data_IF_121073653655
#
_entry.id   IF_121073653655
#
_cell.length_a   1.000
_cell.length_b   1.000
_cell.length_c   1.000
_cell.angle_alpha   90.00
_cell.angle_beta   90.00
_cell.angle_gamma   90.00
#
_symmetry.space_group_name_H-M   'P 1'
#
loop_
_entity.id
_entity.type
_entity.pdbx_description
1 polymer ?
#
# COMPACT_ATOMS: atom_id res chain seq x y z
N UNK A 1 5.76 5.31 0.33
CA UNK A 1 5.62 4.80 1.70
C UNK A 1 7.07 5.23 2.33
N UNK A 2 7.02 4.82 4.09
CA UNK A 2 8.11 4.95 4.61
C UNK A 2 8.23 6.07 4.71
N UNK A 3 8.95 6.91 6.29
CA UNK A 3 9.10 8.21 6.61
C UNK A 3 8.74 9.59 5.81
N UNK A 4 9.14 9.05 4.28
CA UNK A 4 8.71 10.30 3.75
C UNK A 4 6.97 10.75 3.95
N UNK A 5 6.95 12.35 4.25
CA UNK A 5 6.01 12.43 4.22
C UNK A 5 5.09 12.35 5.50
N UNK A 6 5.41 11.95 6.60
CA UNK A 6 5.59 11.48 8.30
C UNK A 6 5.96 12.44 9.27
N UNK A 7 5.64 12.37 10.28
CA UNK A 7 6.75 13.51 11.41
C UNK A 7 7.76 12.89 11.71
N UNK A 8 7.88 11.75 11.34
CA UNK A 8 9.41 10.71 11.54
C UNK A 8 10.34 11.06 10.13
N UNK A 9 9.78 12.22 9.40
CA UNK A 9 10.93 12.02 7.96
C UNK A 9 12.22 12.82 8.65
N UNK A 10 13.55 12.56 7.85
CA UNK A 10 14.91 12.82 8.81
C UNK A 10 15.43 13.13 7.57
N UNK A 11 16.77 13.86 7.62
CA UNK A 11 17.44 13.99 6.03
C UNK A 11 18.24 12.82 5.47
N UNK A 12 18.05 11.59 6.77
CA UNK A 12 18.72 10.05 6.34
C UNK A 12 17.26 9.05 6.12
N UNK A 13 15.92 9.87 5.97
CA UNK A 13 15.11 9.06 5.47
C UNK A 13 15.21 8.37 3.92
N UNK A 14 14.98 6.59 3.85
CA UNK A 14 14.70 6.04 2.75
C UNK A 14 13.27 6.67 1.74
N UNK A 15 13.51 6.89 0.40
CA UNK A 15 12.27 7.00 -0.62
C UNK A 15 12.22 5.75 -1.10
N UNK A 16 10.81 5.04 -0.49
CA UNK A 16 10.10 3.65 -0.72
C UNK A 16 9.03 4.04 -1.98
N UNK A 17 9.09 3.65 -3.07
CA UNK A 17 8.84 4.06 -4.03
C UNK A 17 7.98 2.80 -4.90
N UNK A 18 6.97 2.69 -5.36
CA UNK A 18 6.23 2.04 -6.14
C UNK A 18 6.14 2.16 -7.54
N UNK A 19 6.18 1.02 -8.18
CA UNK A 19 6.45 1.14 -9.63
C UNK A 19 5.21 0.00 -10.05
N UNK A 20 3.81 0.89 -9.92
CA UNK A 20 2.66 0.22 -10.56
C UNK A 20 2.86 -0.17 -12.08
N UNK A 21 2.93 -1.45 -12.14
CA UNK A 21 2.32 -2.20 -13.45
C UNK A 21 1.08 -2.58 -14.01
N UNK A 22 1.16 -2.29 -14.94
CA UNK A 22 -0.36 -3.10 -15.81
C UNK A 22 0.26 -4.97 -15.57
N UNK A 23 -1.05 -5.63 -15.68
CA UNK A 23 -1.12 -7.25 -16.05
C UNK A 23 -0.23 -7.36 -17.37
N UNK A 24 -0.05 -8.62 -17.53
CA UNK A 24 1.46 -8.81 -18.26
C UNK A 24 2.19 -8.08 -19.20
N UNK A 25 2.96 -8.17 -18.30
CA UNK A 25 4.43 -7.73 -18.51
C UNK A 25 5.05 -9.12 -18.74
N UNK A 26 5.79 -8.92 -19.78
CA UNK A 26 6.71 -10.72 -20.12
C UNK A 26 7.82 -10.55 -18.99
N UNK A 27 8.07 -11.92 -18.56
CA UNK A 27 9.75 -11.96 -17.55
C UNK A 27 10.70 -11.15 -18.18
N UNK A 28 10.84 -10.80 -19.50
CA UNK A 28 12.40 -9.60 -20.37
C UNK A 28 11.64 -8.29 -19.42
N UNK A 29 10.64 -7.54 -20.10
CA UNK A 29 9.91 -6.82 -20.19
C UNK A 29 10.06 -6.52 -18.55
N UNK A 30 9.74 -7.29 -17.51
CA UNK A 30 9.86 -7.34 -16.10
C UNK A 30 11.13 -7.37 -15.54
N UNK A 31 12.43 -7.99 -16.46
CA UNK A 31 13.99 -8.28 -16.08
C UNK A 31 13.96 -6.94 -16.07
N UNK A 32 13.89 -6.20 -17.38
CA UNK A 32 14.42 -5.00 -18.14
C UNK A 32 14.24 -3.49 -16.73
N UNK A 33 12.49 -3.33 -16.37
CA UNK A 33 12.24 -3.01 -15.43
C UNK A 33 12.50 -2.65 -14.32
N UNK A 34 12.87 -4.03 -13.66
CA UNK A 34 13.95 -4.01 -12.53
C UNK A 34 15.54 -3.47 -12.14
N UNK A 35 16.08 -3.94 -13.67
CA UNK A 35 17.40 -3.68 -13.83
C UNK A 35 17.86 -2.04 -14.30
N UNK A 36 16.34 -1.39 -14.39
CA UNK A 36 15.88 0.36 -15.00
C UNK A 36 16.09 1.11 -13.61
N UNK A 37 14.89 0.56 -12.88
CA UNK A 37 14.67 0.62 -11.06
C UNK A 37 16.25 0.75 -10.18
N UNK A 38 16.91 -0.57 -10.72
CA UNK A 38 18.37 -0.79 -9.57
C UNK A 38 18.93 0.38 -10.00
N UNK A 39 19.64 0.51 -11.36
CA UNK A 39 20.65 1.85 -12.00
C UNK A 39 19.66 3.28 -11.49
N UNK A 40 18.85 3.79 -11.39
CA UNK A 40 18.09 4.69 -10.68
C UNK A 40 18.28 4.54 -9.52
N UNK A 41 18.32 3.61 -8.70
CA UNK A 41 18.82 3.58 -7.16
C UNK A 41 20.48 3.98 -6.58
N UNK A 42 20.89 3.43 -7.83
CA UNK A 42 22.55 3.82 -8.11
C UNK A 42 23.20 4.92 -8.07
N UNK A 43 22.01 5.70 -9.31
CA UNK A 43 22.46 6.95 -9.29
C UNK A 43 22.30 7.90 -8.63
N UNK A 44 21.22 7.63 -7.69
CA UNK A 44 20.48 8.37 -6.41
C UNK A 44 21.39 8.74 -5.67
N UNK A 45 21.76 7.48 -5.27
CA UNK A 45 23.15 7.00 -4.29
C UNK A 45 24.41 7.49 -4.14
N UNK A 46 24.70 8.24 -5.51
CA UNK A 46 25.54 9.04 -5.77
C UNK A 46 25.28 10.83 -5.42
N UNK A 47 23.79 10.96 -4.82
CA UNK A 47 23.56 12.25 -4.57
C UNK A 47 23.58 12.20 -3.23
N UNK A 48 23.64 10.63 -2.43
CA UNK A 48 23.48 10.69 -1.18
C UNK A 48 21.90 10.20 -0.77
N UNK A 49 21.02 10.18 -1.70
CA UNK A 49 19.55 9.62 -1.70
C UNK A 49 19.44 8.13 -2.02
N UNK A 50 18.43 7.67 -0.72
CA UNK A 50 18.10 6.35 -0.62
C UNK A 50 17.41 6.30 -0.83
N UNK A 51 16.79 5.36 -2.18
CA UNK A 51 15.44 5.41 -2.87
C UNK A 51 15.16 3.60 -3.11
N UNK A 52 14.63 2.97 -2.73
CA UNK A 52 13.95 1.86 -3.24
C UNK A 52 12.93 1.52 -3.86
N UNK A 53 12.88 1.09 -4.91
CA UNK A 53 11.95 0.60 -5.54
C UNK A 53 10.95 -1.14 -5.76
N UNK A 54 10.00 -1.04 -6.13
CA UNK A 54 9.05 -1.89 -5.60
C UNK A 54 8.42 -2.11 -6.92
N UNK A 55 8.35 -2.91 -7.46
CA UNK A 55 7.71 -3.53 -8.77
C UNK A 55 6.07 -3.78 -8.06
N UNK A 56 5.19 -3.02 -8.26
CA UNK A 56 3.67 -3.51 -7.56
C UNK A 56 2.63 -4.22 -8.86
N UNK A 57 2.39 -5.05 -8.71
CA UNK A 57 1.12 -5.60 -9.90
C UNK A 57 0.14 -5.52 -8.95
N UNK A 58 -0.90 -4.75 -9.98
CA UNK A 58 -2.41 -4.18 -9.57
C UNK A 58 -3.18 -5.65 -9.09
N UNK A 59 -3.16 -6.83 -9.43
CA UNK A 59 -3.82 -7.77 -9.01
C UNK A 59 -2.79 -8.64 -7.91
N UNK A 60 -2.21 -8.11 -7.54
CA UNK A 60 -1.03 -8.32 -6.41
C UNK A 60 -2.46 -8.27 -5.16
N UNK A 61 -2.67 -7.15 -5.15
CA UNK A 61 -4.12 -6.23 -4.70
C UNK A 61 -5.81 -7.05 -4.40
N UNK A 62 -5.81 -7.97 -4.98
CA UNK A 62 -6.82 -8.76 -5.35
C UNK A 62 -7.38 -10.11 -4.98
N UNK A 63 -6.13 -10.91 -5.10
CA UNK A 63 -6.10 -12.09 -4.64
C UNK A 63 -5.33 -12.11 -3.46
N UNK A 64 -6.24 -12.80 -2.16
CA UNK A 64 -5.70 -13.26 -1.15
C UNK A 64 -4.98 -14.45 -1.47
N UNK A 65 -4.60 -15.08 -2.63
CA UNK A 65 -3.98 -16.38 -3.09
C UNK A 65 -2.62 -16.24 -3.34
N UNK A 66 -1.80 -14.71 -3.37
CA UNK A 66 -0.79 -14.61 -3.84
C UNK A 66 0.01 -14.29 -2.05
N UNK A 67 -0.26 -14.96 -1.34
CA UNK A 67 0.83 -14.94 -0.25
C UNK A 67 1.71 -15.61 -0.94
N UNK A 68 2.98 -14.65 -0.72
CA UNK A 68 4.03 -15.67 -0.96
C UNK A 68 4.78 -15.94 0.55
N UNK A 69 5.43 -16.99 0.34
CA UNK A 69 5.84 -17.67 1.87
C UNK A 69 6.80 -16.49 2.76
N UNK A 70 6.57 -16.49 4.20
CA UNK A 70 7.25 -16.12 4.85
C UNK A 70 8.70 -16.12 4.54
N UNK A 71 9.62 -15.39 4.31
CA UNK A 71 10.65 -14.98 4.00
C UNK A 71 11.04 -14.11 5.24
N UNK A 72 12.50 -14.41 5.55
CA UNK A 72 13.13 -13.34 6.59
C UNK A 72 13.25 -11.56 6.11
N UNK A 73 12.98 -11.60 5.00
CA UNK A 73 12.88 -10.08 4.24
C UNK A 73 11.04 -9.61 4.55
N UNK A 74 10.08 -10.44 4.28
CA UNK A 74 8.88 -10.41 3.66
C UNK A 74 8.04 -11.26 4.91
N UNK A 75 6.99 -10.99 5.79
CA UNK A 75 6.03 -10.97 6.29
C UNK A 75 5.22 -12.20 5.86
N UNK A 76 5.34 -12.36 4.71
CA UNK A 76 4.03 -13.29 3.84
C UNK A 76 2.77 -12.30 3.80
N UNK A 77 2.01 -13.60 3.33
CA UNK A 77 0.29 -13.14 3.28
C UNK A 77 0.16 -12.02 4.79
N UNK A 78 0.88 -11.97 5.76
CA UNK A 78 0.19 -11.73 7.06
C UNK A 78 0.53 -10.00 7.20
N UNK A 79 0.57 -9.04 6.44
CA UNK A 79 0.72 -7.81 6.19
C UNK A 79 -0.22 -7.29 4.88
N UNK A 80 -0.87 -8.05 4.33
CA UNK A 80 -0.94 -7.22 3.13
C UNK A 80 -1.72 -6.05 2.80
N UNK A 81 -3.21 -6.14 3.95
CA UNK A 81 -3.93 -5.28 4.00
C UNK A 81 -3.73 -3.65 4.64
N UNK A 82 -2.25 -3.67 5.67
CA UNK A 82 -1.50 -3.25 6.35
C UNK A 82 -0.86 -2.49 5.53
N UNK A 83 -0.37 -2.76 4.29
CA UNK A 83 0.63 -2.43 3.76
C UNK A 83 -0.21 -1.27 2.69
N UNK A 84 -1.36 -2.25 1.90
CA UNK A 84 -2.21 -1.47 1.22
C UNK A 84 -3.20 -0.40 2.20
N UNK A 85 -3.29 -0.67 3.19
CA UNK A 85 -3.80 0.79 4.00
C UNK A 85 -2.90 1.58 4.84
N UNK A 86 -1.63 1.57 4.77
CA UNK A 86 -0.42 2.24 4.81
C UNK A 86 -0.02 3.13 3.45
N UNK A 87 -0.40 2.57 2.48
CA UNK A 87 -0.23 3.09 0.60
C UNK A 87 -0.88 3.95 0.81
N UNK A 88 -2.28 3.36 0.79
CA UNK A 88 -3.77 4.49 0.02
C UNK A 88 -3.31 5.91 1.51
N UNK A 89 -3.37 5.46 2.45
CA UNK A 89 -2.91 7.10 3.52
C UNK A 89 -2.21 7.32 3.27
N UNK A 90 -0.54 7.47 2.58
CA UNK A 90 0.46 8.23 2.77
C UNK A 90 1.00 8.23 1.06
N UNK A 91 0.69 7.76 -0.10
CA UNK A 91 1.28 7.15 -1.19
C UNK A 91 1.09 9.25 -2.01
N UNK A 92 1.79 9.38 -2.45
CA UNK A 92 2.23 10.90 -3.15
C UNK A 92 2.47 10.14 -4.79
N UNK A 93 1.72 10.96 -5.63
CA UNK A 93 1.38 10.48 -6.86
C UNK A 93 2.70 11.10 -7.65
N UNK A 94 4.23 10.38 -8.12
CA UNK A 94 5.15 11.50 -8.56
C UNK A 94 4.71 11.67 -10.07
N UNK A 95 4.38 10.04 -10.80
CA UNK A 95 3.71 10.14 -12.14
C UNK A 95 3.18 9.27 -12.13
N UNK A 96 2.58 8.79 -14.20
CA UNK A 96 1.66 8.57 -14.41
C UNK A 96 -0.04 8.51 -13.88
N UNK A 97 -0.45 7.55 -13.90
CA UNK A 97 -2.51 7.43 -13.48
C UNK A 97 -2.35 7.04 -12.37
N UNK A 98 -3.49 7.95 -11.82
CA UNK A 98 -4.03 8.37 -10.81
C UNK A 98 -4.62 7.07 -9.60
N UNK A 99 -4.73 6.89 -8.23
CA UNK A 99 -5.40 5.87 -7.78
C UNK A 99 -6.83 5.85 -7.79
N UNK A 100 -7.34 4.71 -8.43
CA UNK A 100 -8.56 4.86 -8.39
C UNK A 100 -9.89 4.96 -6.96
N UNK A 101 -8.88 3.67 -6.30
CA UNK A 101 -9.74 3.96 -4.54
C UNK A 101 -9.71 5.18 -3.73
N UNK A 102 -8.64 6.23 -4.40
CA UNK A 102 -8.79 7.76 -3.52
C UNK A 102 -10.09 8.45 -4.64
N UNK A 103 -10.69 7.96 -5.64
CA UNK A 103 -11.23 8.94 -6.41
C UNK A 103 -12.93 8.04 -6.09
N UNK A 104 -12.92 7.02 -5.58
CA UNK A 104 -14.30 6.24 -5.78
C UNK A 104 -14.77 6.02 -4.27
N UNK A 105 -15.85 6.65 -3.70
CA UNK A 105 -16.03 6.26 -2.58
C UNK A 105 -17.12 5.37 -2.61
N UNK A 106 -17.15 4.26 -2.18
CA UNK A 106 -18.11 2.99 -1.78
C UNK A 106 -18.20 2.99 -0.12
N UNK A 107 -19.82 2.83 0.02
CA UNK A 107 -20.20 2.55 1.54
C UNK A 107 -19.71 1.58 2.19
N UNK A 108 -19.63 0.47 1.50
CA UNK A 108 -19.10 -0.84 2.37
C UNK A 108 -18.42 -1.32 1.20
N UNK A 109 -16.37 -1.46 1.67
CA UNK A 109 -15.67 -1.57 1.34
C UNK A 109 -15.89 -3.02 0.12
N UNK A 110 -16.36 -4.37 0.81
CA UNK A 110 -16.68 -4.89 -0.01
C UNK A 110 -17.42 -5.66 -0.76
N UNK A 111 -17.85 -4.23 -1.19
CA UNK A 111 -18.55 -3.78 -2.46
C UNK A 111 -17.80 -2.90 -3.82
N UNK A 112 -16.26 -2.92 -3.10
CA UNK A 112 -15.56 -2.13 -3.91
C UNK A 112 -15.77 -2.37 -5.24
N UNK A 113 -15.47 -3.75 -5.56
CA UNK A 113 -14.90 -4.77 -6.68
C UNK A 113 -16.12 -4.56 -7.75
N UNK A 114 -17.47 -5.50 -7.02
CA UNK A 114 -18.93 -5.24 -7.76
C UNK A 114 -19.21 -3.63 -8.12
N UNK A 115 -18.92 -2.56 -6.89
CA UNK A 115 -19.13 -0.56 -8.19
C UNK A 115 -17.94 -0.62 -9.13
N UNK A 116 -16.68 -1.02 -9.01
CA UNK A 116 -15.65 -0.47 -10.55
C UNK A 116 -16.17 -1.36 -11.43
N UNK A 117 -16.68 -2.63 -11.48
CA UNK A 117 -17.56 -3.39 -12.31
C UNK A 117 -18.09 -2.75 -13.03
N UNK A 118 -19.76 -2.08 -12.42
CA UNK A 118 -20.46 -1.63 -12.87
C UNK A 118 -20.39 -0.56 -13.58
N UNK A 119 -19.53 0.48 -13.05
CA UNK A 119 -19.19 1.69 -13.25
C UNK A 119 -18.53 1.39 -14.72
N UNK A 120 -17.29 0.54 -15.23
CA UNK A 120 -16.74 0.08 -15.99
C UNK A 120 -17.91 0.05 -17.29
N UNK A 121 -18.78 -1.07 -17.12
CA UNK A 121 -19.88 -1.78 -17.69
C UNK A 121 -20.68 -0.34 -17.87
N UNK A 122 -21.12 0.31 -17.33
CA UNK A 122 -21.70 1.53 -17.58
C UNK A 122 -20.86 2.67 -18.63
N UNK A 123 -19.61 2.33 -18.73
CA UNK A 123 -18.79 3.58 -19.25
C UNK A 123 -18.25 4.51 -18.60
N UNK A 124 -18.80 4.73 -17.29
CA UNK A 124 -18.14 5.60 -16.18
C UNK A 124 -16.88 6.09 -15.98
N UNK A 125 -16.20 5.36 -16.28
CA UNK A 125 -14.90 4.70 -15.82
C UNK A 125 -14.26 4.17 -16.99
N UNK A 126 -13.01 4.73 -17.15
CA UNK A 126 -12.15 3.51 -17.89
C UNK A 126 -10.96 2.87 -17.19
N UNK A 127 -11.00 2.04 -17.23
CA UNK A 127 -10.04 1.22 -16.20
C UNK A 127 -8.34 1.48 -16.53
N UNK A 128 -8.31 2.08 -17.86
CA UNK A 128 -6.92 2.21 -18.43
C UNK A 128 -6.65 3.70 -17.66
N UNK A 129 -7.27 4.78 -17.26
CA UNK A 129 -7.14 5.93 -16.75
C UNK A 129 -6.91 5.89 -15.70
N UNK A 130 -6.64 4.75 -15.04
CA UNK A 130 -6.22 4.63 -13.30
C UNK A 130 -5.52 3.22 -12.83
N UNK A 131 -4.55 3.67 -11.72
CA UNK A 131 -4.19 2.51 -11.15
C UNK A 131 -5.06 1.73 -10.40
N UNK A 132 -5.52 0.78 -10.12
CA UNK A 132 -6.42 0.26 -9.10
C UNK A 132 -6.45 -1.20 -8.51
N UNK A 133 -6.14 -0.82 -6.91
CA UNK A 133 -4.79 -2.45 -6.39
C UNK A 133 -6.40 -2.56 -5.71
N UNK A 134 -7.59 -2.40 -6.05
CA UNK A 134 -9.04 -2.37 -5.62
C UNK A 134 -9.11 -2.55 -3.97
N UNK A 135 -10.57 -2.56 -3.04
CA UNK A 135 -10.85 -2.27 -2.49
C UNK A 135 -10.27 -2.56 -1.24
N UNK A 136 -10.30 -1.90 0.08
CA UNK A 136 -9.84 -2.22 1.64
C UNK A 136 -11.10 -3.35 2.62
N UNK A 137 -10.75 -4.96 2.06
CA UNK A 137 -11.18 -6.08 2.42
C UNK A 137 -10.91 -6.52 4.23
N UNK A 138 -11.77 -7.19 3.87
CA UNK A 138 -11.99 -7.69 5.92
C UNK A 138 -10.67 -8.12 6.52
N UNK A 139 -10.08 -7.97 7.85
CA UNK A 139 -8.91 -8.41 7.98
C UNK A 139 -8.78 -9.43 8.59
N UNK A 140 -8.30 -10.69 8.49
CA UNK A 140 -7.87 -11.90 9.14
C UNK A 140 -7.63 -11.87 10.21
N UNK A 141 -8.27 -12.42 11.62
CA UNK A 141 -7.23 -12.62 12.99
C UNK A 141 -5.51 -13.32 12.70
N UNK A 142 -5.43 -13.83 11.65
CA UNK A 142 -4.14 -14.63 11.40
C UNK A 142 -3.38 -13.57 10.72
N UNK A 143 -3.85 -12.38 10.07
CA UNK A 143 -3.20 -11.21 9.45
C UNK A 143 -2.37 -10.29 10.87
N UNK A 144 -3.54 -10.11 12.18
CA UNK A 144 -3.72 -9.23 13.01
C UNK A 144 -2.23 -10.11 13.94
N UNK A 145 -2.02 -11.19 14.22
CA UNK A 145 -1.29 -11.78 14.81
C UNK A 145 0.17 -11.97 14.28
N UNK A 146 0.33 -12.31 12.39
CA UNK A 146 1.59 -12.02 11.96
C UNK A 146 2.09 -10.40 11.89
N UNK A 147 1.20 -9.85 11.64
CA UNK A 147 1.77 -8.37 11.36
C UNK A 147 2.32 -8.02 12.97
N UNK A 148 1.30 -8.17 13.66
CA UNK A 148 2.23 -8.20 15.30
C UNK A 148 3.34 -8.90 15.72
N UNK A 149 3.58 -9.74 15.41
CA UNK A 149 4.78 -10.35 15.34
C UNK A 149 6.46 -10.26 14.71
N UNK A 150 5.75 -9.80 13.56
CA UNK A 150 7.09 -9.04 12.88
C UNK A 150 7.68 -8.14 13.25
N UNK A 151 6.35 -6.73 13.76
CA UNK A 151 6.62 -5.63 14.04
C UNK A 151 7.97 -5.78 15.81
N UNK A 152 7.31 -6.57 16.48
CA UNK A 152 7.64 -7.13 17.47
C UNK A 152 9.63 -7.50 17.26
N UNK A 153 9.36 -8.56 16.31
CA UNK A 153 10.54 -9.31 15.53
C UNK A 153 11.94 -7.57 15.18
N UNK A 154 11.17 -7.13 14.30
CA UNK A 154 11.91 -5.67 13.50
C UNK A 154 12.16 -4.48 14.81
N UNK A 155 11.10 -4.12 15.84
CA UNK A 155 11.46 -3.62 16.69
C UNK A 155 12.65 -3.75 17.77
N UNK A 156 13.42 -4.60 17.38
CA UNK A 156 14.62 -5.11 17.88
C UNK A 156 15.87 -4.13 17.52
N UNK A 157 15.35 -3.67 15.86
CA UNK A 157 16.24 -2.51 15.14
C UNK A 157 15.46 -1.69 15.29
N UNK A 158 14.29 -1.06 15.42
CA UNK A 158 13.51 -0.09 14.96
C UNK A 158 12.57 0.06 15.68
N UNK A 159 13.07 0.37 17.43
CA UNK A 159 11.90 0.11 18.31
C UNK A 159 10.73 1.26 18.03
N UNK A 160 11.10 2.63 17.68
CA UNK A 160 9.84 3.37 18.32
C UNK A 160 8.84 3.59 16.93
N UNK A 161 9.38 2.89 15.55
CA UNK A 161 8.40 2.54 14.36
C UNK A 161 7.51 1.43 14.65
N UNK A 162 8.37 0.43 15.20
CA UNK A 162 7.65 -0.73 15.52
C UNK A 162 6.53 -0.76 17.00
N UNK A 163 6.72 0.29 17.83
CA UNK A 163 6.02 0.43 19.05
C UNK A 163 4.75 1.15 18.60
N UNK A 164 4.98 2.05 17.55
CA UNK A 164 3.64 2.71 17.01
C UNK A 164 2.99 2.03 16.20
N UNK A 165 3.33 1.03 15.78
CA UNK A 165 2.37 0.23 14.39
C UNK A 165 2.13 -1.14 15.01
N UNK A 166 2.52 -1.59 16.11
CA UNK A 166 1.67 -2.38 17.16
C UNK A 166 0.74 -1.64 17.54
N UNK A 167 0.72 -0.26 18.37
CA UNK A 167 -0.18 -0.08 18.98
C UNK A 167 -1.43 0.63 18.30
N UNK A 168 -1.10 1.04 17.08
CA UNK A 168 -2.26 0.77 15.64
C UNK A 168 -2.67 -0.77 15.56
N UNK A 169 -1.62 -1.76 15.56
CA UNK A 169 -2.67 -2.59 15.49
C UNK A 169 -3.61 -3.12 16.77
N UNK A 170 -3.06 -3.17 17.67
CA UNK A 170 -3.72 -3.32 19.43
C UNK A 170 -5.10 -2.41 19.17
N UNK A 171 -5.29 -0.84 18.24
CA UNK A 171 -6.21 -0.12 18.38
C UNK A 171 -7.25 -0.53 17.44
N UNK A 172 -6.99 -1.15 16.23
CA UNK A 172 -7.56 -1.89 15.38
C UNK A 172 -8.04 -3.39 15.42
N UNK A 173 -7.52 -4.40 16.82
CA UNK A 173 -7.84 -5.31 17.30
C UNK A 173 -8.89 -5.49 17.79
N UNK A 174 -9.31 -4.13 18.23
CA UNK A 174 -10.44 -4.16 19.60
C UNK A 174 -11.91 -3.56 18.54
N UNK A 175 -12.00 -3.41 17.45
CA UNK A 175 -12.91 -3.18 16.53
C UNK A 175 -13.10 -4.29 15.64
N UNK A 176 -12.54 -5.33 15.80
CA UNK A 176 -12.52 -6.99 14.63
C UNK A 176 -13.53 -7.32 15.25
N UNK A 177 -14.99 -8.12 13.98
CA UNK A 177 -14.29 -7.71 12.68
C UNK A 177 -14.80 -6.95 11.94
N UNK A 178 -15.10 -5.60 12.65
CA UNK A 178 -15.57 -4.63 12.00
C UNK A 178 -14.47 -3.11 12.21
N UNK A 179 -13.10 -3.28 11.55
CA UNK A 179 -12.30 -2.72 11.96
C UNK A 179 -12.14 -1.19 11.27
N UNK A 180 -12.17 0.06 11.43
CA UNK A 180 -11.87 1.28 10.69
C UNK A 180 -10.71 1.24 9.99
N UNK A 181 -10.26 1.02 9.19
CA UNK A 181 -8.55 1.46 8.99
C UNK A 181 -8.78 2.71 8.60
N UNK A 182 -7.51 3.47 9.15
CA UNK A 182 -7.12 4.67 9.00
C UNK A 182 -7.07 5.42 7.57
N UNK A 183 -6.79 4.61 6.27
CA UNK A 183 -7.00 5.18 4.95
C UNK A 183 -8.52 5.34 4.61
N UNK A 184 -9.22 4.44 5.58
CA UNK A 184 -10.51 4.97 4.72
C UNK A 184 -11.09 5.87 5.72
N UNK A 185 -10.79 6.24 6.58
CA UNK A 185 -11.06 7.72 7.33
C UNK A 185 -10.41 8.83 6.95
N UNK A 186 -9.38 8.56 6.29
CA UNK A 186 -8.51 9.50 5.57
C UNK A 186 -9.47 10.10 4.03
N UNK A 187 -9.62 9.06 3.77
CA UNK A 187 -10.51 8.85 2.25
C UNK A 187 -11.80 9.36 2.70
N UNK A 188 -12.21 9.44 3.54
CA UNK A 188 -13.85 10.04 3.81
C UNK A 188 -13.46 11.84 3.89
N UNK A 189 -12.62 12.11 4.77
CA UNK A 189 -12.08 13.22 5.32
C UNK A 189 -11.76 13.83 3.69
N UNK A 190 -10.79 13.17 3.16
CA UNK A 190 -10.63 13.61 1.47
C UNK A 190 -11.86 13.81 0.98
N UNK A 191 -12.84 13.15 0.49
CA UNK A 191 -14.14 13.12 -0.19
C UNK A 191 -14.64 14.34 0.20
N UNK A 192 -14.97 14.49 1.37
CA UNK A 192 -16.09 15.39 2.48
C UNK A 192 -15.56 16.93 2.68
N UNK A 193 -14.03 17.14 2.08
CA UNK A 193 -13.85 18.29 1.49
C UNK A 193 -13.34 18.93 3.13
N UNK A 194 -12.99 18.30 4.10
CA UNK A 194 -12.84 18.41 5.55
C UNK A 194 -11.55 18.88 5.84
N UNK A 195 -10.37 18.53 4.73
CA UNK A 195 -9.01 19.65 4.26
C UNK A 195 -9.27 20.73 3.75
N UNK A 196 -9.70 21.85 4.66
CA UNK A 196 -9.30 23.24 4.32
C UNK A 196 -8.16 23.42 5.80
N UNK A 197 -7.33 23.50 5.27
CA UNK A 197 -5.98 24.67 6.10
C UNK A 197 -4.81 24.84 4.96
#
# INVERSE_FOLDING_TARGET
MGSFGSISQTSSSDLDTWICVRDGLSPDEYTLLTQKAKRISEWAMQFNVEINFYLMDQQRFRNEHYADPLTIENSGSAQYMLLLDEFYRSAVRLAGKPLLWLHLWVENEKDYEKEVARLITEGEIDPNDWVDFGGLGQFSANEYFGASLWHLYKGIDSPYKSVLKILLLEAYSKEYPNTCLIARTFKQDLLSGQYQS
#
